data_IF_519556054213
#
_entry.id   IF_519556054213
#
_cell.length_a   1.000
_cell.length_b   1.000
_cell.length_c   1.000
_cell.angle_alpha   90.00
_cell.angle_beta   90.00
_cell.angle_gamma   90.00
#
_symmetry.space_group_name_H-M   'P 1'
#
loop_
_entity.id
_entity.type
_entity.pdbx_description
1 polymer ?
#
# COMPACT_ATOMS: atom_id res chain seq x y z
N UNK A 1 20.12 21.91 4.59
CA UNK A 1 18.44 23.16 4.37
C UNK A 1 17.85 22.09 4.11
N UNK A 2 16.69 21.40 4.86
CA UNK A 2 15.78 20.99 4.49
C UNK A 2 14.75 21.47 3.74
N UNK A 3 14.50 20.46 2.15
CA UNK A 3 13.36 21.15 1.64
C UNK A 3 12.45 20.72 2.12
N UNK A 4 11.81 21.62 2.42
CA UNK A 4 10.26 21.45 2.89
C UNK A 4 9.45 20.58 2.46
N UNK A 5 8.44 19.60 2.57
CA UNK A 5 7.75 18.59 1.95
C UNK A 5 6.91 19.04 1.51
N UNK A 6 7.30 18.82 -0.45
CA UNK A 6 6.45 19.43 -1.25
C UNK A 6 5.78 18.70 -0.96
N UNK A 7 4.00 19.18 -0.61
CA UNK A 7 2.93 18.24 -0.26
C UNK A 7 2.37 17.63 -2.16
N UNK A 8 2.58 16.34 -1.93
CA UNK A 8 2.44 16.13 -3.37
C UNK A 8 1.14 15.61 -3.39
N UNK A 9 0.93 16.35 -4.46
CA UNK A 9 -0.89 16.07 -4.80
C UNK A 9 -0.80 14.82 -5.27
N UNK A 10 -2.62 14.64 -4.47
CA UNK A 10 -3.09 13.57 -4.98
C UNK A 10 -3.11 13.55 -6.33
N UNK A 11 -2.91 11.52 -7.11
CA UNK A 11 -2.45 11.59 -8.17
C UNK A 11 -4.28 11.00 -9.10
N UNK A 12 -4.93 10.84 -8.09
CA UNK A 12 -6.37 10.53 -8.38
C UNK A 12 -7.25 11.89 -8.93
N UNK A 13 -8.25 10.99 -9.89
CA UNK A 13 -9.02 12.02 -10.46
C UNK A 13 -10.57 11.69 -10.22
N UNK A 14 -11.45 12.60 -9.15
CA UNK A 14 -12.74 12.35 -8.98
C UNK A 14 -12.63 10.99 -8.21
N UNK A 15 -11.40 10.65 -6.90
CA UNK A 15 -11.68 9.54 -6.74
C UNK A 15 -11.05 8.19 -7.17
N UNK A 16 -10.98 8.59 -8.13
CA UNK A 16 -10.55 7.53 -9.61
C UNK A 16 -9.12 7.35 -9.81
N UNK A 17 -9.09 6.55 -10.60
CA UNK A 17 -7.47 6.61 -11.30
C UNK A 17 -7.48 5.79 -12.78
N UNK A 18 -7.82 6.33 -13.72
CA UNK A 18 -8.35 6.21 -14.82
C UNK A 18 -6.61 6.03 -15.74
N UNK A 19 -5.47 6.03 -15.60
CA UNK A 19 -4.55 5.31 -15.93
C UNK A 19 -4.32 3.90 -15.29
N UNK A 20 -5.46 3.15 -14.41
CA UNK A 20 -5.15 1.99 -13.49
C UNK A 20 -6.41 1.20 -14.02
N UNK A 21 -6.70 0.19 -14.99
CA UNK A 21 -7.98 -0.15 -15.81
C UNK A 21 -8.40 -1.05 -15.11
N UNK A 22 -7.42 -1.58 -13.56
CA UNK A 22 -8.42 -2.54 -12.70
C UNK A 22 -8.54 -1.64 -11.34
N UNK A 23 -8.28 -0.69 -11.08
CA UNK A 23 -8.02 -0.02 -10.48
C UNK A 23 -9.82 0.36 -9.42
N UNK A 24 -10.01 -0.03 -8.37
CA UNK A 24 -10.83 0.17 -7.29
C UNK A 24 -11.98 1.84 -7.61
N UNK A 25 -12.78 2.16 -7.83
CA UNK A 25 -13.91 3.30 -7.55
C UNK A 25 -13.94 3.83 -5.98
N UNK A 26 -13.11 4.82 -5.36
CA UNK A 26 -13.29 5.37 -3.99
C UNK A 26 -14.61 6.24 -4.08
N UNK A 27 -15.19 6.89 -4.62
CA UNK A 27 -16.37 7.05 -4.87
C UNK A 27 -17.42 6.84 -4.46
N UNK A 28 -18.30 7.10 -3.41
CA UNK A 28 -18.84 7.24 -2.48
C UNK A 28 -19.03 6.53 -1.49
N UNK A 29 -17.09 5.74 -1.25
CA UNK A 29 -17.03 5.20 -0.05
C UNK A 29 -17.10 5.68 0.99
N UNK A 30 -16.95 7.21 1.01
CA UNK A 30 -16.71 7.91 1.93
C UNK A 30 -14.99 7.54 2.48
N UNK A 31 -13.97 6.81 2.14
CA UNK A 31 -12.49 6.56 2.36
C UNK A 31 -12.11 7.55 1.92
N UNK A 32 -11.60 8.47 2.44
CA UNK A 32 -10.01 9.76 2.22
C UNK A 32 -9.20 8.93 1.89
N UNK A 33 -8.39 8.91 0.59
CA UNK A 33 -6.99 8.80 -0.11
C UNK A 33 -6.29 9.63 0.74
N UNK A 34 -5.00 9.22 1.35
CA UNK A 34 -3.47 9.70 1.48
C UNK A 34 -3.17 10.33 0.36
N UNK A 35 -2.35 11.80 0.02
CA UNK A 35 -1.40 12.14 -0.71
C UNK A 35 -0.46 11.32 -0.88
N UNK A 36 0.29 11.14 -2.31
CA UNK A 36 2.04 10.28 -2.09
C UNK A 36 2.82 10.88 -1.01
N UNK A 37 3.36 10.61 -0.41
CA UNK A 37 4.86 10.93 0.83
C UNK A 37 5.98 10.28 0.68
N UNK A 38 6.99 11.01 1.08
CA UNK A 38 8.39 10.53 1.31
C UNK A 38 8.85 9.83 2.18
N UNK A 39 9.30 8.99 2.28
CA UNK A 39 9.85 8.40 4.07
C UNK A 39 11.33 8.37 4.24
N UNK A 40 11.35 7.78 5.48
CA UNK A 40 12.54 7.99 6.48
C UNK A 40 13.73 8.08 5.03
N UNK A 41 13.70 7.23 4.12
CA UNK A 41 14.87 6.77 3.19
C UNK A 41 15.18 7.92 1.71
N UNK A 42 14.12 8.49 1.68
CA UNK A 42 14.08 9.27 0.56
C UNK A 42 13.25 8.31 -0.67
N UNK A 43 12.76 7.67 -0.51
CA UNK A 43 11.63 6.64 -1.07
C UNK A 43 10.10 7.40 -1.89
N UNK A 44 10.12 8.05 -2.43
CA UNK A 44 8.43 8.72 -2.74
C UNK A 44 7.29 7.46 -2.68
N UNK A 45 6.38 7.37 -2.04
CA UNK A 45 5.36 6.49 -1.66
C UNK A 45 4.02 7.03 -2.58
N UNK A 46 3.43 6.19 -2.91
CA UNK A 46 2.22 6.09 -3.65
C UNK A 46 2.04 7.01 -4.77
N UNK A 47 3.31 7.26 -5.83
CA UNK A 47 4.00 8.27 -6.98
C UNK A 47 2.91 7.61 -8.13
N UNK A 48 2.26 6.18 -8.00
CA UNK A 48 2.55 5.71 -9.03
C UNK A 48 3.32 4.32 -9.80
N UNK A 49 4.71 5.12 -9.59
CA UNK A 49 5.98 4.52 -9.65
C UNK A 49 6.43 3.09 -8.58
N UNK A 50 7.05 2.08 -9.10
CA UNK A 50 7.22 1.23 -8.03
C UNK A 50 8.76 0.77 -7.76
N UNK A 51 9.34 1.92 -8.30
CA UNK A 51 11.02 2.44 -8.75
C UNK A 51 10.88 3.64 -8.33
N UNK A 52 12.82 3.41 -7.40
CA UNK A 52 13.34 4.40 -7.09
C UNK A 52 14.75 4.11 -6.79
N UNK A 53 15.39 5.18 -7.09
CA UNK A 53 17.16 4.88 -7.62
C UNK A 53 17.20 4.67 -5.82
N UNK A 54 16.82 5.20 -4.49
CA UNK A 54 17.11 5.45 -3.69
C UNK A 54 16.45 3.82 -2.45
N UNK A 55 15.65 3.25 -3.05
CA UNK A 55 14.89 2.14 -2.78
C UNK A 55 15.81 0.91 -2.69
N UNK A 56 15.56 0.35 -1.34
CA UNK A 56 16.30 -0.89 -0.79
C UNK A 56 16.38 -1.90 -2.26
N UNK A 57 15.30 -2.18 -2.97
CA UNK A 57 15.08 -3.37 -3.69
C UNK A 57 16.01 -2.78 -5.04
N UNK A 58 15.87 -1.88 -5.28
CA UNK A 58 17.09 -1.50 -6.30
C UNK A 58 18.01 -1.41 -5.91
N UNK A 59 19.00 -1.02 -4.97
CA UNK A 59 20.19 -1.59 -4.29
C UNK A 59 20.31 -2.72 -3.49
N UNK A 60 19.56 -3.96 -3.54
CA UNK A 60 19.62 -4.79 -2.88
C UNK A 60 20.84 -5.59 -2.70
N UNK A 61 21.69 -6.11 -1.80
CA UNK A 61 22.90 -6.86 -1.69
C UNK A 61 22.97 -7.82 -0.46
N UNK A 62 23.63 -8.52 -0.44
CA UNK A 62 23.96 -9.71 1.14
C UNK A 62 24.06 -8.66 2.27
N UNK A 63 24.25 -7.58 1.91
CA UNK A 63 24.31 -6.83 3.37
C UNK A 63 23.23 -6.27 3.40
N UNK A 64 22.32 -5.89 2.53
CA UNK A 64 20.66 -5.52 2.99
C UNK A 64 19.59 -6.24 3.58
N UNK A 65 19.84 -5.70 5.17
CA UNK A 65 18.76 -5.93 5.70
C UNK A 65 17.40 -6.00 5.30
N UNK A 66 16.71 -7.18 5.06
CA UNK A 66 15.05 -6.99 4.85
C UNK A 66 14.17 -6.40 5.54
N UNK A 67 14.47 -6.29 7.79
CA UNK A 67 14.24 -5.43 7.92
C UNK A 67 13.76 -3.89 7.97
N UNK A 68 14.91 -3.53 6.82
CA UNK A 68 14.40 -2.14 6.44
C UNK A 68 13.20 -2.05 5.60
N UNK A 69 12.36 -2.84 5.04
CA UNK A 69 11.47 -2.49 4.11
C UNK A 69 10.03 -3.08 5.26
N UNK A 70 10.27 -3.15 6.53
CA UNK A 70 9.02 -3.45 7.10
C UNK A 70 8.29 -2.03 7.82
N UNK A 71 6.99 -2.11 8.06
CA UNK A 71 6.34 -1.21 8.49
C UNK A 71 5.65 -0.10 7.67
N UNK A 72 4.99 0.74 8.21
CA UNK A 72 3.93 1.42 8.02
C UNK A 72 4.41 2.44 6.69
N UNK A 73 5.65 2.89 6.71
CA UNK A 73 6.80 3.83 6.09
C UNK A 73 6.06 3.13 4.53
N UNK A 74 6.55 1.99 4.25
CA UNK A 74 6.27 0.96 2.77
C UNK A 74 4.40 0.69 2.32
N UNK A 75 3.77 1.17 3.00
CA UNK A 75 2.44 0.93 2.95
C UNK A 75 2.00 1.90 1.99
N UNK A 76 1.84 1.23 0.65
CA UNK A 76 1.49 2.24 -0.10
C UNK A 76 -0.13 3.06 -0.03
N UNK A 77 -0.57 4.58 -0.31
CA UNK A 77 -1.60 4.70 0.52
C UNK A 77 -2.68 4.63 -0.85
N UNK A 78 -2.04 4.92 -2.18
CA UNK A 78 -2.82 4.85 -3.27
C UNK A 78 -2.84 3.77 -4.27
N UNK A 79 -1.87 2.85 -4.45
CA UNK A 79 -1.18 2.17 -5.46
C UNK A 79 -1.05 0.56 -4.95
N UNK A 80 -1.34 -0.04 -3.91
CA UNK A 80 -1.78 -1.75 -3.48
C UNK A 80 -2.32 -2.07 -4.77
N UNK A 81 -0.91 -3.07 -5.18
CA UNK A 81 -1.29 -4.05 -6.95
C UNK A 81 -2.75 -4.94 -6.16
N UNK A 82 -2.57 -5.33 -4.69
CA UNK A 82 -3.49 -6.02 -4.19
C UNK A 82 -5.18 -5.73 -4.11
N UNK A 83 -5.42 -4.18 -4.72
CA UNK A 83 -6.71 -3.63 -4.78
C UNK A 83 -7.14 -4.01 -6.07
N UNK A 84 -6.72 -4.39 -7.06
CA UNK A 84 -6.74 -4.40 -8.64
C UNK A 84 -7.51 -5.96 -8.93
N UNK A 85 -7.19 -6.38 -7.90
CA UNK A 85 -8.56 -7.90 -8.03
C UNK A 85 -9.67 -7.93 -8.12
N UNK A 86 -10.67 -8.77 -8.61
CA UNK A 86 -11.89 -8.05 -9.00
C UNK A 86 -12.44 -8.54 -7.79
N UNK A 87 -12.15 -9.51 -6.57
CA UNK A 87 -12.98 -9.67 -5.51
C UNK A 87 -12.63 -8.27 -4.42
N UNK A 88 -11.08 -7.66 -4.54
CA UNK A 88 -10.74 -7.04 -3.68
C UNK A 88 -11.40 -5.27 -3.57
N UNK A 89 -11.06 -5.13 -5.63
CA UNK A 89 -12.64 -4.26 -6.04
C UNK A 89 -13.51 -4.20 -5.17
N UNK A 90 -14.51 -4.97 -5.51
CA UNK A 90 -15.66 -5.53 -5.10
C UNK A 90 -15.86 -5.30 -3.83
N UNK A 91 -15.40 -5.52 -2.80
CA UNK A 91 -15.45 -5.53 -1.31
C UNK A 91 -15.19 -3.54 -0.96
N UNK A 92 -14.16 -3.56 -1.45
CA UNK A 92 -14.43 -1.98 -1.63
C UNK A 92 -15.54 -1.02 -2.02
N UNK A 93 -15.60 -1.23 -3.32
CA UNK A 93 -17.25 -0.47 -3.69
C UNK A 93 -18.01 -0.94 -3.08
N UNK A 94 -18.44 -2.07 -2.78
CA UNK A 94 -19.76 -2.44 -2.37
C UNK A 94 -19.65 -2.02 -0.73
N UNK A 95 -18.33 -1.41 -0.08
CA UNK A 95 -18.49 -1.22 1.35
C UNK A 95 -18.55 -2.53 2.34
N UNK A 96 -17.87 -3.65 1.52
CA UNK A 96 -18.22 -5.38 2.47
C UNK A 96 -17.23 -5.68 3.16
N UNK A 97 -17.49 -5.88 3.82
CA UNK A 97 -16.44 -6.77 5.33
C UNK A 97 -15.89 -7.61 4.45
N UNK A 98 -14.50 -8.01 4.77
CA UNK A 98 -14.07 -9.28 4.22
C UNK A 98 -14.72 -10.31 5.11
N UNK A 99 -15.01 -11.60 4.16
CA UNK A 99 -15.51 -12.81 5.10
C UNK A 99 -13.61 -13.05 5.90
N UNK A 100 -13.26 -13.05 6.89
CA UNK A 100 -12.19 -13.19 6.92
C UNK A 100 -12.18 -14.23 7.88
N UNK A 101 -12.20 -15.68 7.27
CA UNK A 101 -11.85 -16.74 8.39
C UNK A 101 -10.07 -17.06 8.46
N UNK A 102 -10.16 -17.66 9.63
CA UNK A 102 -8.91 -17.28 10.53
C UNK A 102 -8.09 -18.36 9.32
N UNK A 103 -6.85 -17.48 8.93
CA UNK A 103 -6.01 -18.15 7.78
C UNK A 103 -5.19 -18.87 9.22
N UNK A 104 -5.35 -19.94 9.39
CA UNK A 104 -4.84 -21.02 10.46
C UNK A 104 -4.42 -22.35 9.35
N UNK A 105 -3.56 -22.55 9.66
CA UNK A 105 -2.97 -24.11 9.27
C UNK A 105 -3.61 -24.94 9.92
N UNK A 106 -4.45 -25.89 8.70
CA UNK A 106 -5.37 -26.94 9.40
C UNK A 106 -5.07 -27.79 10.72
N UNK A 107 -4.15 -27.92 10.63
CA UNK A 107 -3.36 -29.16 12.13
C UNK A 107 -2.62 -28.56 13.05
N UNK A 108 -1.85 -26.72 12.71
CA UNK A 108 -0.71 -26.55 13.57
C UNK A 108 -1.50 -24.99 14.30
N UNK A 109 -1.44 -25.04 15.44
CA UNK A 109 -1.88 -23.37 15.81
C UNK A 109 -0.40 -22.62 15.67
N UNK A 110 -0.61 -21.38 15.52
CA UNK A 110 0.24 -20.60 15.38
C UNK A 110 0.10 -19.31 16.61
N UNK A 111 -0.96 -19.74 17.02
CA UNK A 111 -1.24 -18.66 18.01
C UNK A 111 -0.51 -18.43 18.83
N UNK A 112 -0.22 -17.10 19.67
CA UNK A 112 0.71 -16.25 20.48
C UNK A 112 0.19 -16.59 22.12
N UNK A 113 0.79 -17.17 23.10
CA UNK A 113 0.66 -16.87 24.95
C UNK A 113 -0.37 -18.02 25.13
N UNK A 114 0.19 -18.96 24.57
CA UNK A 114 -0.43 -20.25 25.81
C UNK A 114 0.58 -20.80 26.34
N UNK A 115 1.64 -19.77 26.98
CA UNK A 115 2.31 -20.45 27.98
C UNK A 115 1.92 -19.80 29.90
#
# INVERSE_FOLDING_TARGET
MAKKDQELEPLDIDETFPHQINAPSFKETGMKRKAPFTNKHGVIIGDSLYASETSPLENWSEETDPAIMAGDEWIHPTNDIGWNTAENRELLEKMRKPQGYPFMHPTKDVSKGQD
#
